data_IF_299344368958
#
_entry.id   IF_299344368958
#
_cell.length_a   1.000
_cell.length_b   1.000
_cell.length_c   1.000
_cell.angle_alpha   90.00
_cell.angle_beta   90.00
_cell.angle_gamma   90.00
#
_symmetry.space_group_name_H-M   'P 1'
#
loop_
_entity.id
_entity.type
_entity.pdbx_description
1 polymer ?
#
# COMPACT_ATOMS: atom_id res chain seq x y z
N UNK A 1 -10.60 14.27 2.78
CA UNK A 1 -10.04 12.54 3.09
C UNK A 1 -9.47 12.45 1.97
N UNK A 2 -8.86 13.21 1.32
CA UNK A 2 -7.37 13.48 1.16
C UNK A 2 -6.20 13.18 1.40
N UNK A 3 -6.11 13.66 2.98
CA UNK A 3 -5.26 13.80 3.59
C UNK A 3 -5.27 12.87 4.29
N UNK A 4 -5.90 12.19 4.53
CA UNK A 4 -6.68 10.42 5.25
C UNK A 4 -5.01 9.22 4.09
N UNK A 5 -5.87 9.81 3.15
CA UNK A 5 -5.41 8.62 1.74
C UNK A 5 -3.92 8.88 2.05
N UNK A 6 -3.33 9.61 2.03
CA UNK A 6 -1.75 10.29 2.11
C UNK A 6 -1.05 9.87 2.92
N UNK A 7 -1.85 9.56 4.17
CA UNK A 7 -1.13 9.58 5.73
C UNK A 7 -0.80 7.92 5.45
N UNK A 8 -2.24 7.30 5.37
CA UNK A 8 -2.34 5.82 5.27
C UNK A 8 -1.18 5.14 3.73
N UNK A 9 -1.13 6.14 2.96
CA UNK A 9 -0.20 5.57 1.73
C UNK A 9 1.44 5.33 2.59
N UNK A 10 1.29 7.16 2.86
CA UNK A 10 3.08 7.11 3.79
C UNK A 10 3.51 6.33 5.06
N UNK A 11 2.29 6.17 5.68
CA UNK A 11 2.56 4.53 6.73
C UNK A 11 2.41 3.24 5.67
N UNK A 12 2.07 2.98 5.11
CA UNK A 12 2.41 2.15 3.98
C UNK A 12 3.65 1.80 3.76
N UNK A 13 3.96 2.99 3.46
CA UNK A 13 5.29 2.86 2.58
C UNK A 13 6.73 2.80 3.65
N UNK A 14 6.02 3.18 5.15
CA UNK A 14 7.25 3.19 6.23
C UNK A 14 7.28 1.91 6.49
N UNK A 15 6.33 1.21 6.79
CA UNK A 15 6.10 -0.41 7.35
C UNK A 15 6.43 -1.48 6.10
N UNK A 16 6.96 -1.00 4.73
CA UNK A 16 7.79 -1.89 3.89
C UNK A 16 9.59 -2.46 4.54
N UNK A 17 9.64 -1.28 5.28
CA UNK A 17 11.16 -1.37 6.05
C UNK A 17 11.23 -2.35 7.32
N UNK A 18 9.88 -2.45 8.11
CA UNK A 18 9.74 -3.38 9.22
C UNK A 18 9.82 -4.61 8.08
N UNK A 19 10.67 -5.70 9.16
CA UNK A 19 11.27 -7.22 8.74
C UNK A 19 9.58 -7.95 9.44
N UNK A 20 9.22 -9.18 8.60
CA UNK A 20 8.03 -10.06 8.83
C UNK A 20 7.02 -9.00 8.95
N UNK A 21 6.03 -8.59 9.85
CA UNK A 21 5.11 -8.33 10.01
C UNK A 21 4.63 -7.46 9.53
N UNK A 22 5.57 -5.82 8.80
CA UNK A 22 5.28 -4.97 8.22
C UNK A 22 5.04 -5.29 6.93
N UNK A 23 5.22 -6.76 6.15
CA UNK A 23 4.54 -6.85 4.69
C UNK A 23 3.18 -6.69 4.78
N UNK A 24 2.38 -7.46 5.59
CA UNK A 24 0.92 -7.62 5.84
C UNK A 24 0.62 -6.31 6.36
N UNK A 25 1.07 -5.57 7.14
CA UNK A 25 0.73 -4.53 7.35
C UNK A 25 0.54 -3.34 6.44
N UNK A 26 1.75 -3.37 5.75
CA UNK A 26 1.92 -2.43 4.16
C UNK A 26 0.72 -2.73 3.31
N UNK A 27 0.68 -4.14 3.06
CA UNK A 27 -0.18 -4.36 1.99
C UNK A 27 -1.94 -3.68 2.42
N UNK A 28 -2.05 -4.00 3.72
CA UNK A 28 -3.89 -3.96 4.38
C UNK A 28 -3.60 -2.66 4.09
N UNK A 29 -2.62 -1.51 4.90
CA UNK A 29 -2.49 0.09 4.74
C UNK A 29 -2.83 0.44 3.21
N UNK A 30 -1.97 -0.41 1.97
CA UNK A 30 -2.11 -0.15 0.67
C UNK A 30 -3.49 0.05 0.43
N UNK A 31 -3.93 -0.92 0.76
CA UNK A 31 -5.52 -1.38 -0.31
C UNK A 31 -6.27 -0.75 0.82
N UNK A 32 -6.32 0.00 2.07
CA UNK A 32 -7.28 0.86 2.69
C UNK A 32 -6.93 2.40 2.06
N UNK A 33 -5.17 2.87 1.46
CA UNK A 33 -5.54 3.89 1.07
C UNK A 33 -6.16 4.38 0.06
N UNK A 34 -5.68 2.57 -0.82
CA UNK A 34 -6.37 3.18 -2.57
C UNK A 34 -8.32 3.38 -2.52
N UNK A 35 -9.00 2.29 -1.08
CA UNK A 35 -10.24 2.62 -1.30
C UNK A 35 -10.90 3.77 -0.73
N UNK A 36 -10.05 4.28 0.53
CA UNK A 36 -10.12 6.23 0.88
C UNK A 36 -9.84 7.04 -0.21
N UNK A 37 -8.67 6.51 -0.71
CA UNK A 37 -8.44 7.66 -2.03
C UNK A 37 -9.16 7.58 -3.15
N UNK A 38 -10.49 6.38 -3.64
CA UNK A 38 -11.04 6.67 -4.31
C UNK A 38 -12.52 6.56 -4.08
N UNK A 39 -12.61 6.70 -3.07
CA UNK A 39 -14.02 7.01 -2.13
C UNK A 39 -13.68 9.06 -1.95
N UNK A 40 -12.83 9.16 -1.78
CA UNK A 40 -12.42 10.77 -1.68
C UNK A 40 -12.44 11.40 -3.32
N UNK A 41 -12.02 10.57 -4.15
CA UNK A 41 -12.12 11.41 -5.40
C UNK A 41 -13.30 11.03 -6.02
N UNK A 42 -14.70 9.95 -5.70
CA UNK A 42 -15.53 9.92 -6.47
C UNK A 42 -16.56 11.29 -5.56
N UNK A 43 -16.47 12.10 -4.61
CA UNK A 43 -16.62 12.18 -3.77
C UNK A 43 -16.52 13.75 -4.60
N UNK A 44 -17.96 14.96 -4.62
CA UNK A 44 -17.48 16.42 -4.98
C UNK A 44 -16.66 16.96 -4.04
N UNK A 45 -15.31 17.28 -4.00
CA UNK A 45 -14.63 17.87 -2.93
C UNK A 45 -14.18 18.93 -4.19
N UNK A 46 -13.97 19.94 -3.46
CA UNK A 46 -13.31 21.14 -3.84
C UNK A 46 -11.63 20.52 -5.04
N UNK A 47 -11.21 21.05 -5.88
CA UNK A 47 -10.31 20.45 -6.72
C UNK A 47 -9.01 19.84 -6.14
N UNK A 48 -8.40 20.76 -5.15
CA UNK A 48 -7.14 20.05 -4.71
C UNK A 48 -7.52 19.12 -3.60
N UNK A 49 -8.63 18.75 -2.84
CA UNK A 49 -8.54 17.55 -2.12
C UNK A 49 -9.25 16.46 -3.25
N UNK A 50 -8.94 16.36 -4.41
CA UNK A 50 -9.02 15.39 -5.24
C UNK A 50 -7.91 14.83 -6.30
N UNK A 51 -7.23 16.05 -6.10
CA UNK A 51 -5.35 16.06 -6.42
C UNK A 51 -4.60 15.01 -5.40
N UNK A 52 -4.99 15.08 -3.90
CA UNK A 52 -4.41 14.79 -2.87
C UNK A 52 -5.23 13.39 -2.76
N UNK A 53 -6.39 12.89 -2.91
CA UNK A 53 -7.34 11.91 -3.19
C UNK A 53 -6.91 10.90 -4.23
N UNK A 54 -6.15 11.32 -5.56
CA UNK A 54 -5.29 10.86 -6.51
C UNK A 54 -4.17 10.33 -6.29
N UNK A 55 -2.99 11.16 -5.68
CA UNK A 55 -2.00 11.25 -5.03
C UNK A 55 -2.17 10.29 -3.56
N UNK A 56 -2.72 9.85 -2.80
CA UNK A 56 -3.10 8.84 -1.78
C UNK A 56 -3.65 7.41 -2.50
N UNK A 57 -4.04 7.71 -3.70
CA UNK A 57 -4.36 6.40 -4.50
C UNK A 57 -3.31 5.72 -5.16
N UNK A 58 -2.67 6.66 -6.01
CA UNK A 58 -1.16 6.16 -6.78
C UNK A 58 -0.44 5.56 -5.40
N UNK A 59 0.27 6.34 -4.59
CA UNK A 59 0.98 5.77 -3.59
C UNK A 59 0.77 4.55 -2.90
N UNK A 60 -0.61 4.32 -2.84
CA UNK A 60 -1.35 3.26 -2.00
C UNK A 60 -1.15 2.28 -2.68
N UNK A 61 -1.03 2.40 -4.28
CA UNK A 61 -1.34 0.96 -5.74
C UNK A 61 0.02 0.44 -5.21
N UNK A 62 0.91 1.47 -5.56
CA UNK A 62 2.66 1.28 -6.00
C UNK A 62 3.26 0.71 -4.46
N UNK A 63 2.46 1.10 -3.43
CA UNK A 63 2.99 0.31 -1.76
C UNK A 63 2.61 -1.04 -2.02
N UNK A 64 1.05 -1.72 -2.38
CA UNK A 64 0.67 -2.60 -2.63
C UNK A 64 1.45 -3.42 -3.12
N UNK A 65 1.50 -3.05 -4.68
CA UNK A 65 2.05 -3.65 -5.32
C UNK A 65 3.89 -3.91 -4.77
N UNK A 66 4.78 -3.20 -4.38
CA UNK A 66 5.83 -3.59 -3.63
C UNK A 66 5.57 -4.49 -2.54
N UNK A 67 4.63 -4.25 -1.75
CA UNK A 67 4.05 -5.12 -0.52
C UNK A 67 3.91 -6.44 -1.39
N UNK A 68 3.08 -6.96 -2.11
CA UNK A 68 2.93 -7.81 -3.08
C UNK A 68 3.93 -8.64 -3.78
N UNK A 69 5.00 -7.99 -4.15
CA UNK A 69 6.33 -8.36 -4.64
C UNK A 69 6.75 -8.95 -3.87
N UNK A 70 7.06 -8.25 -2.58
CA UNK A 70 8.17 -9.15 -1.45
C UNK A 70 7.60 -10.29 -1.04
N UNK A 71 6.42 -10.26 -0.84
CA UNK A 71 5.54 -11.52 -0.08
C UNK A 71 5.98 -12.64 -1.08
N UNK A 72 5.60 -12.35 -2.20
CA UNK A 72 5.77 -13.69 -3.36
C UNK A 72 7.16 -13.53 -3.41
N UNK A 73 8.11 -13.17 -3.74
CA UNK A 73 9.68 -13.33 -3.49
C UNK A 73 10.12 -14.21 -1.57
N UNK A 74 9.36 -13.94 -1.41
CA UNK A 74 9.45 -14.52 0.36
C UNK A 74 9.04 -15.97 0.04
N UNK A 75 8.12 -15.82 -0.27
CA UNK A 75 7.45 -17.43 -0.90
C UNK A 75 8.52 -18.20 -1.61
N UNK A 76 8.82 -17.30 -2.61
CA UNK A 76 9.61 -18.62 -3.66
C UNK A 76 10.89 -18.68 -2.97
N UNK A 77 11.36 -17.93 -2.29
CA UNK A 77 12.71 -18.67 -1.25
C UNK A 77 12.86 -19.11 -0.47
N UNK A 78 11.66 -19.24 0.71
CA UNK A 78 11.13 -20.23 1.07
C UNK A 78 11.27 -22.00 0.45
N UNK A 79 10.30 -21.84 -0.54
CA UNK A 79 10.18 -22.79 -1.56
C UNK A 79 11.50 -23.39 -2.10
N UNK A 80 11.86 -22.57 -3.00
CA UNK A 80 13.14 -22.84 -3.14
C UNK A 80 14.25 -23.74 -2.27
N UNK A 81 14.24 -23.08 -0.93
CA UNK A 81 14.85 -24.07 0.28
C UNK A 81 14.64 -25.18 0.51
N UNK A 82 13.14 -25.51 0.50
CA UNK A 82 12.74 -26.72 0.90
C UNK A 82 13.01 -27.60 -0.02
N UNK A 83 12.75 -27.46 -1.75
CA UNK A 83 13.48 -27.70 -2.73
C UNK A 83 15.01 -28.45 -2.25
N UNK A 84 15.82 -27.80 -1.82
CA UNK A 84 16.68 -28.41 -1.21
C UNK A 84 17.27 -29.19 -0.03
N UNK A 85 16.19 -29.02 0.67
CA UNK A 85 16.69 -29.48 2.03
C UNK A 85 16.04 -31.63 1.76
#
# INVERSE_FOLDING_TARGET
MGPVALTLAALALASLWLPSAGMYVALSLAIVAVAVGWLGYRRQSPGHHRLLAAGGLTVGAISGLLAATKIVLTLLAIDALNDLL
#
